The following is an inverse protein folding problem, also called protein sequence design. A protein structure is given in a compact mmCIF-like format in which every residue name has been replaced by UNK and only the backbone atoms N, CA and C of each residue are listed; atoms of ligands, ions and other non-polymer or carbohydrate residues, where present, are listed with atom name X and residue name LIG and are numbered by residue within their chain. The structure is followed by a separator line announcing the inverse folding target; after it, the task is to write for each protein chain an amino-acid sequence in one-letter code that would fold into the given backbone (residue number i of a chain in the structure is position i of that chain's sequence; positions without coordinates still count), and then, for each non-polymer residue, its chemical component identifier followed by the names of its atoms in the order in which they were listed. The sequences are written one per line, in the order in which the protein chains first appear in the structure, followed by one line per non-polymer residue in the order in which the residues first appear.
data_IF_437462878122
#
_entry.id   IF_437462878122
#
_cell.length_a   1.000
_cell.length_b   1.000
_cell.length_c   1.000
_cell.angle_alpha   90.00
_cell.angle_beta   90.00
_cell.angle_gamma   90.00
#
_symmetry.space_group_name_H-M   'P 1'
#
loop_
_entity.id
_entity.type
_entity.pdbx_description
1 polymer ?
#
# COMPACT_ATOMS: atom_id res chain seq x y z
N UNK A 1 -21.56 -68.66 29.98
CA UNK A 1 -21.67 -66.98 29.75
C UNK A 1 -21.02 -66.09 29.21
N UNK A 2 -21.35 -65.93 27.73
CA UNK A 2 -20.84 -64.23 27.21
C UNK A 2 -21.75 -63.06 27.19
N UNK A 3 -21.26 -62.18 27.24
CA UNK A 3 -21.91 -60.83 27.71
C UNK A 3 -21.87 -60.28 26.51
N UNK A 4 -23.60 -60.02 25.86
CA UNK A 4 -23.27 -58.94 24.44
C UNK A 4 -22.56 -57.75 24.32
N UNK A 5 -21.67 -57.10 24.12
CA UNK A 5 -21.00 -55.86 23.58
C UNK A 5 -21.99 -55.31 22.58
N UNK A 6 -22.32 -54.09 23.36
CA UNK A 6 -23.45 -53.38 22.96
C UNK A 6 -22.90 -52.64 21.74
N UNK A 7 -23.77 -53.12 20.67
CA UNK A 7 -23.26 -52.36 19.30
C UNK A 7 -23.26 -50.55 19.56
N UNK A 8 -24.23 -50.01 20.13
CA UNK A 8 -24.27 -48.54 20.39
C UNK A 8 -22.97 -47.80 20.86
N UNK A 9 -22.02 -48.70 21.78
CA UNK A 9 -20.95 -48.15 22.23
C UNK A 9 -20.10 -47.63 21.13
N UNK A 10 -19.71 -48.39 20.23
CA UNK A 10 -19.06 -48.51 19.14
C UNK A 10 -19.65 -47.21 17.72
N UNK A 11 -20.70 -47.06 17.20
CA UNK A 11 -21.26 -46.07 16.82
C UNK A 11 -20.48 -44.83 16.93
N UNK A 12 -21.16 -44.63 18.68
CA UNK A 12 -20.79 -43.16 19.10
C UNK A 12 -19.12 -42.50 18.62
N UNK A 13 -18.45 -43.89 19.42
CA UNK A 13 -17.33 -43.22 18.61
C UNK A 13 -16.38 -43.56 18.09
N UNK A 14 -16.99 -44.17 16.70
CA UNK A 14 -16.38 -43.46 14.94
C UNK A 14 -17.31 -42.32 14.85
N UNK A 15 -18.53 -41.58 15.31
CA UNK A 15 -18.88 -40.81 15.10
C UNK A 15 -17.94 -39.01 15.40
N UNK A 16 -17.27 -39.49 16.41
CA UNK A 16 -16.33 -38.67 17.42
C UNK A 16 -14.79 -38.49 16.31
N UNK A 17 -14.37 -39.51 16.09
CA UNK A 17 -13.29 -39.62 15.43
C UNK A 17 -13.38 -39.01 13.99
N UNK A 18 -14.75 -39.11 13.45
CA UNK A 18 -15.06 -38.63 11.80
C UNK A 18 -14.76 -36.84 11.94
N UNK A 19 -15.15 -36.68 13.03
CA UNK A 19 -15.83 -34.84 13.43
C UNK A 19 -13.87 -34.48 13.83
N UNK A 20 -13.08 -35.11 14.23
CA UNK A 20 -11.78 -34.33 14.52
C UNK A 20 -10.87 -34.77 12.98
N UNK A 21 -11.45 -35.76 12.42
CA UNK A 21 -10.58 -35.98 11.34
C UNK A 21 -10.92 -34.99 9.96
N UNK A 22 -11.76 -33.95 10.40
CA UNK A 22 -12.05 -33.07 9.09
C UNK A 22 -11.71 -31.80 9.37
N UNK A 23 -10.85 -31.47 10.47
CA UNK A 23 -9.91 -30.56 10.34
C UNK A 23 -8.52 -30.38 9.67
N UNK A 24 -8.71 -31.13 8.53
CA UNK A 24 -7.32 -30.58 7.53
C UNK A 24 -7.05 -29.46 8.03
N UNK A 25 -5.79 -28.88 8.34
CA UNK A 25 -5.51 -27.77 8.37
C UNK A 25 -5.29 -27.61 6.27
N UNK A 26 -6.09 -26.42 6.01
CA UNK A 26 -5.97 -26.46 4.72
C UNK A 26 -4.60 -25.81 4.45
N UNK A 27 -3.64 -26.92 3.70
CA UNK A 27 -2.20 -26.86 3.47
C UNK A 27 -2.26 -25.09 2.53
N UNK A 28 -1.79 -24.34 3.11
CA UNK A 28 -1.59 -23.15 3.21
C UNK A 28 -0.86 -23.24 1.59
N UNK A 29 -1.42 -22.69 0.67
CA UNK A 29 -0.51 -22.69 -0.66
C UNK A 29 0.85 -21.93 -0.49
N UNK A 30 2.26 -22.63 -0.74
CA UNK A 30 3.07 -21.36 -0.25
C UNK A 30 2.90 -20.28 -1.46
N UNK A 31 1.98 -20.29 -2.51
CA UNK A 31 2.12 -19.81 -3.65
C UNK A 31 0.56 -19.36 -4.19
N UNK A 32 0.03 -18.21 -3.92
CA UNK A 32 -1.48 -18.01 -4.03
C UNK A 32 -1.34 -17.24 -5.07
N UNK A 33 -2.33 -17.50 -5.81
CA UNK A 33 -2.97 -16.67 -7.46
C UNK A 33 -4.12 -16.22 -7.17
N UNK A 34 -4.44 -14.90 -7.09
CA UNK A 34 -6.14 -14.35 -7.10
C UNK A 34 -6.29 -13.99 -8.35
N UNK A 35 -6.95 -14.79 -8.94
CA UNK A 35 -7.73 -14.67 -10.68
C UNK A 35 -9.53 -13.84 -10.46
N UNK A 36 -9.87 -14.06 -9.76
CA UNK A 36 -11.03 -13.44 -9.13
C UNK A 36 -11.82 -12.85 -7.74
N UNK A 37 -12.55 -12.30 -7.89
CA UNK A 37 -12.95 -11.13 -6.45
C UNK A 37 -14.64 -11.53 -6.70
N UNK A 38 -14.63 -11.83 -5.31
CA UNK A 38 -15.95 -12.48 -4.93
C UNK A 38 -17.05 -11.10 -5.44
N UNK A 39 -18.29 -11.41 -5.73
CA UNK A 39 -19.05 -10.49 -6.25
C UNK A 39 -18.62 -9.29 -7.18
N UNK A 40 -17.51 -9.24 -7.76
CA UNK A 40 -16.79 -8.10 -8.31
C UNK A 40 -16.16 -8.32 -9.34
N UNK A 41 -15.28 -7.26 -10.43
CA UNK A 41 -15.44 -7.24 -11.97
C UNK A 41 -13.64 -8.69 -11.62
N UNK A 42 -13.10 -8.94 -12.25
CA UNK A 42 -11.90 -9.24 -12.57
C UNK A 42 -10.81 -8.37 -11.55
N UNK A 43 -9.93 -8.82 -10.65
CA UNK A 43 -8.56 -7.94 -10.65
C UNK A 43 -7.47 -7.62 -11.59
N UNK A 44 -7.85 -6.00 -11.27
CA UNK A 44 -6.81 -5.12 -12.53
C UNK A 44 -5.64 -5.74 -12.88
N UNK A 45 -4.74 -6.64 -12.20
CA UNK A 45 -3.78 -7.36 -12.03
C UNK A 45 -4.46 -8.60 -11.50
N UNK A 46 -3.38 -9.96 -12.29
CA UNK A 46 -2.91 -11.06 -11.85
C UNK A 46 -2.29 -10.62 -10.42
N UNK A 47 -2.64 -10.77 -9.29
CA UNK A 47 -1.73 -11.40 -7.80
C UNK A 47 -1.30 -12.38 -7.80
N UNK A 48 0.01 -12.80 -7.35
CA UNK A 48 0.13 -14.03 -6.81
C UNK A 48 1.25 -13.18 -5.66
N UNK A 49 1.07 -14.30 -4.51
CA UNK A 49 1.47 -13.90 -3.22
C UNK A 49 2.42 -15.28 -2.98
N UNK A 50 4.23 -15.40 -2.65
CA UNK A 50 4.22 -16.11 -2.89
C UNK A 50 4.57 -16.04 -0.69
N UNK A 51 4.94 -16.83 0.01
CA UNK A 51 4.54 -17.49 1.15
C UNK A 51 5.62 -18.74 1.54
N UNK A 52 6.40 -18.77 0.67
CA UNK A 52 7.77 -20.01 0.66
C UNK A 52 8.48 -19.59 2.03
N UNK A 53 8.74 -18.24 2.49
CA UNK A 53 9.38 -17.78 3.56
C UNK A 53 8.87 -17.22 4.65
N UNK A 54 7.18 -17.70 4.42
CA UNK A 54 6.59 -17.72 6.03
C UNK A 54 6.46 -19.18 6.21
N UNK A 55 7.15 -19.11 7.95
CA UNK A 55 7.42 -20.35 8.68
C UNK A 55 6.31 -20.65 9.81
N UNK A 56 6.22 -19.08 10.33
CA UNK A 56 5.21 -18.95 11.14
C UNK A 56 3.96 -18.80 10.99
N UNK A 57 3.34 -20.42 11.99
CA UNK A 57 1.55 -20.89 10.82
C UNK A 57 1.00 -19.46 11.20
N UNK A 58 0.44 -18.24 11.76
CA UNK A 58 -0.41 -17.52 12.22
C UNK A 58 0.15 -16.23 11.10
N UNK A 59 1.64 -16.21 10.72
CA UNK A 59 1.64 -15.29 9.74
C UNK A 59 1.40 -16.24 8.80
N UNK A 60 1.54 -16.89 8.14
CA UNK A 60 0.95 -18.04 7.00
C UNK A 60 -0.60 -18.07 7.21
N UNK A 61 -1.21 -18.37 7.61
CA UNK A 61 -2.57 -18.47 7.71
C UNK A 61 -3.05 -17.08 7.08
N UNK A 62 -2.44 -15.71 7.02
CA UNK A 62 -2.79 -14.53 6.93
C UNK A 62 -2.40 -14.38 5.48
N UNK A 63 -1.38 -15.18 4.75
CA UNK A 63 -1.49 -15.11 3.28
C UNK A 63 -2.37 -14.98 2.19
N UNK A 64 -3.74 -15.57 2.68
CA UNK A 64 -4.78 -15.89 1.51
C UNK A 64 -5.69 -14.22 1.77
N UNK A 65 -5.96 -14.08 3.04
CA UNK A 65 -6.39 -12.73 3.22
C UNK A 65 -5.72 -11.94 2.97
N UNK A 66 -4.56 -11.53 2.99
CA UNK A 66 -4.04 -10.34 2.34
C UNK A 66 -4.07 -10.25 0.89
N UNK A 67 -3.61 -11.67 0.07
CA UNK A 67 -3.78 -11.96 -1.31
C UNK A 67 -4.97 -11.82 -1.77
N UNK A 68 -6.27 -11.93 -0.72
CA UNK A 68 -7.51 -11.62 -1.73
C UNK A 68 -7.75 -10.45 -0.97
N UNK A 69 -6.88 -9.67 -0.16
CA UNK A 69 -7.38 -8.29 -0.23
C UNK A 69 -6.35 -6.92 -0.48
N UNK A 70 -5.53 -7.58 -1.40
CA UNK A 70 -4.56 -7.11 -2.12
C UNK A 70 -5.39 -6.81 -3.73
N UNK A 71 -5.80 -7.91 -3.79
CA UNK A 71 -6.07 -8.02 -5.32
C UNK A 71 -7.81 -7.35 -5.67
N UNK A 72 -8.28 -7.45 -4.49
CA UNK A 72 -9.99 -7.18 -4.61
C UNK A 72 -10.35 -5.72 -3.64
N UNK A 73 -9.29 -5.47 -3.19
CA UNK A 73 -9.69 -3.81 -2.43
C UNK A 73 -8.90 -3.02 -2.93
N UNK A 74 -7.33 -3.08 -2.39
CA UNK A 74 -5.61 -2.21 -2.56
C UNK A 74 -5.92 -2.03 -4.32
N UNK A 75 -5.84 -2.94 -5.01
CA UNK A 75 -5.28 -2.24 -6.59
C UNK A 75 -6.49 -1.50 -7.20
N UNK A 76 -7.69 -2.19 -6.70
CA UNK A 76 -9.16 -1.20 -7.35
C UNK A 76 -9.10 0.45 -6.95
N UNK A 77 -8.81 0.50 -5.51
CA UNK A 77 -8.92 1.65 -5.15
C UNK A 77 -7.46 3.21 -5.42
N UNK A 78 -6.54 1.86 -5.35
CA UNK A 78 -4.83 2.55 -6.38
C UNK A 78 -5.24 2.87 -7.86
N UNK A 79 -6.26 2.21 -8.70
CA UNK A 79 -6.71 2.95 -9.78
C UNK A 79 -7.49 3.41 -9.78
N UNK A 80 -8.37 3.81 -9.13
CA UNK A 80 -9.58 4.97 -9.05
C UNK A 80 -8.82 6.23 -8.64
N UNK A 81 -7.71 6.19 -7.66
CA UNK A 81 -7.39 7.43 -7.32
C UNK A 81 -6.33 7.86 -8.06
N UNK A 82 -5.14 7.43 -8.83
CA UNK A 82 -4.25 7.33 -9.57
C UNK A 82 -5.21 7.80 -11.41
N UNK A 83 -6.14 7.18 -11.23
CA UNK A 83 -6.21 7.12 -13.09
C UNK A 83 -5.38 6.17 -13.52
N UNK A 84 -4.63 5.55 -12.98
CA UNK A 84 -3.49 4.60 -13.81
C UNK A 84 -3.91 3.24 -13.82
N UNK A 85 -3.76 2.45 -15.34
CA UNK A 85 -4.19 1.26 -15.06
C UNK A 85 -2.98 0.49 -15.07
N UNK A 86 -2.54 -0.20 -13.91
CA UNK A 86 -1.06 -0.83 -13.46
C UNK A 86 -0.92 -2.34 -14.33
N UNK A 87 -1.69 -2.65 -15.13
CA UNK A 87 -2.37 -4.11 -15.97
C UNK A 87 -1.41 -3.45 -16.90
N UNK A 88 -1.38 -2.19 -17.70
CA UNK A 88 -0.65 -1.82 -18.87
C UNK A 88 0.78 -1.90 -18.58
N UNK A 89 1.16 -2.29 -17.46
CA UNK A 89 2.75 -2.58 -17.02
C UNK A 89 3.41 -3.16 -16.65
N UNK A 90 2.28 -3.93 -15.97
CA UNK A 90 2.49 -5.00 -14.56
C UNK A 90 0.99 -6.38 -14.91
N UNK A 91 1.35 -6.95 -16.04
CA UNK A 91 -0.06 -8.03 -15.96
C UNK A 91 -0.45 -9.00 -14.81
N UNK A 92 0.99 -9.35 -14.31
CA UNK A 92 1.19 -9.92 -13.26
C UNK A 92 1.74 -9.13 -11.89
N UNK A 93 1.38 -9.23 -11.04
CA UNK A 93 1.78 -8.89 -9.44
C UNK A 93 2.16 -9.56 -8.57
N UNK A 94 3.52 -9.69 -7.94
CA UNK A 94 3.95 -10.62 -7.16
C UNK A 94 4.76 -10.13 -5.94
N UNK A 95 3.96 -10.48 -4.94
CA UNK A 95 4.53 -10.01 -3.34
C UNK A 95 5.11 -11.53 -2.85
N UNK A 96 6.01 -11.10 -2.46
CA UNK A 96 7.16 -12.45 -1.43
C UNK A 96 6.91 -11.61 -0.13
N UNK A 97 6.38 -12.59 1.04
CA UNK A 97 6.24 -12.69 2.07
C UNK A 97 6.80 -13.45 3.60
N UNK A 98 7.91 -12.63 3.48
CA UNK A 98 9.11 -13.04 4.80
C UNK A 98 8.92 -13.01 6.30
N UNK A 99 8.72 -13.71 6.64
CA UNK A 99 9.04 -14.03 8.16
C UNK A 99 10.66 -12.85 8.61
N UNK A 100 10.39 -12.46 9.87
CA UNK A 100 11.72 -11.57 10.27
C UNK A 100 12.87 -12.13 10.12
N UNK A 101 12.99 -13.45 10.38
CA UNK A 101 13.93 -14.28 10.49
C UNK A 101 14.69 -14.90 8.95
N UNK A 102 13.83 -14.42 8.37
CA UNK A 102 14.19 -14.49 6.80
C UNK A 102 14.20 -13.69 5.85
N UNK A 103 13.79 -12.64 6.32
CA UNK A 103 14.29 -11.54 5.60
C UNK A 103 15.13 -11.29 5.15
N UNK A 104 15.64 -10.75 3.13
CA UNK A 104 17.03 -10.97 2.85
C UNK A 104 17.67 -9.43 3.20
N UNK A 105 18.91 -9.86 3.76
CA UNK A 105 19.69 -9.08 4.35
C UNK A 105 20.14 -8.00 3.37
N UNK A 106 20.15 -8.15 2.32
CA UNK A 106 20.26 -7.35 1.59
C UNK A 106 19.48 -6.27 0.97
N UNK A 107 17.81 -6.14 1.54
CA UNK A 107 16.85 -5.40 1.58
C UNK A 107 17.13 -4.10 2.73
N UNK A 108 18.33 -4.47 3.75
CA UNK A 108 18.08 -3.46 4.51
C UNK A 108 16.60 -4.05 5.93
N UNK A 109 16.64 -2.95 6.92
CA UNK A 109 15.94 -3.27 7.73
C UNK A 109 14.51 -2.65 7.35
N UNK A 110 13.94 -2.29 6.45
CA UNK A 110 13.03 -1.08 5.91
C UNK A 110 11.83 -1.75 6.19
N UNK A 111 11.42 -3.30 5.95
CA UNK A 111 10.28 -3.77 6.54
C UNK A 111 9.34 -4.39 5.15
N UNK A 112 9.53 -3.46 3.97
CA UNK A 112 8.88 -3.46 2.47
C UNK A 112 10.15 -3.36 1.90
N UNK A 113 9.96 -3.67 0.55
CA UNK A 113 10.76 -3.28 -0.71
C UNK A 113 10.02 -3.70 -1.88
N UNK A 114 9.79 -2.41 -2.83
CA UNK A 114 9.29 -2.67 -3.77
C UNK A 114 10.21 -2.90 -5.29
N UNK A 115 9.41 -3.46 -6.48
CA UNK A 115 10.40 -4.37 -7.36
C UNK A 115 9.35 -3.61 -8.24
N UNK A 116 10.37 -3.80 -9.41
CA UNK A 116 8.89 -3.48 -11.33
C UNK A 116 7.49 -4.08 -11.17
N UNK A 117 7.68 -5.11 -10.74
CA UNK A 117 5.96 -5.57 -10.89
C UNK A 117 5.60 -6.47 -9.72
N UNK A 118 6.24 -5.92 -8.14
CA UNK A 118 5.98 -6.66 -7.18
C UNK A 118 6.30 -6.09 -6.04
N UNK A 119 6.85 -6.81 -5.13
CA UNK A 119 6.94 -6.43 -3.47
C UNK A 119 7.81 -7.57 -2.70
N UNK A 120 8.38 -6.78 -2.07
CA UNK A 120 9.01 -7.90 -0.59
C UNK A 120 8.60 -7.63 0.25
N UNK A 121 7.63 -7.93 1.27
CA UNK A 121 7.39 -7.14 2.53
C UNK A 121 7.60 -8.68 3.43
N UNK A 122 8.21 -7.73 4.55
CA UNK A 122 8.39 -8.62 6.04
C UNK A 122 6.70 -8.61 6.59
N UNK A 123 6.17 -9.84 7.11
CA UNK A 123 4.87 -10.61 7.49
C UNK A 123 5.08 -9.13 8.86
N UNK A 124 5.88 -8.98 9.76
CA UNK A 124 5.76 -8.01 10.54
C UNK A 124 5.50 -6.47 10.16
N UNK A 125 4.03 -6.20 10.61
CA UNK A 125 4.06 -4.80 10.61
C UNK A 125 2.97 -4.61 9.17
N UNK A 126 2.61 -5.57 8.64
CA UNK A 126 0.95 -5.76 7.64
C UNK A 126 -0.12 -5.70 7.61
N UNK A 127 0.35 -6.07 9.17
CA UNK A 127 -1.49 -6.15 9.78
C UNK A 127 -1.60 -5.06 10.74
N UNK A 128 -2.21 -3.53 10.69
CA UNK A 128 -2.66 -3.43 11.48
C UNK A 128 -4.40 -2.60 11.52
N UNK A 129 -4.77 -3.03 9.93
CA UNK A 129 -6.31 -2.82 9.69
C UNK A 129 -7.08 -3.65 10.54
N UNK A 130 -8.45 -3.04 10.74
CA UNK A 130 -9.51 -3.45 11.79
C UNK A 130 -10.31 -4.41 10.58
N UNK A 131 -9.75 -4.31 8.62
CA UNK A 131 -10.42 -5.24 7.86
C UNK A 131 -9.75 -6.21 7.36
N UNK A 132 -8.27 -6.14 8.12
CA UNK A 132 -7.46 -7.27 7.59
C UNK A 132 -5.95 -7.10 7.04
N UNK A 133 -4.97 -7.69 6.26
CA UNK A 133 -3.44 -7.20 6.16
C UNK A 133 -3.89 -6.52 4.90
N UNK A 134 -3.46 -5.39 4.68
CA UNK A 134 -3.49 -4.61 3.71
C UNK A 134 -1.84 -3.89 3.19
N UNK A 135 -1.14 -4.49 2.53
CA UNK A 135 -0.31 -3.38 2.18
C UNK A 135 -0.86 -1.76 0.96
N UNK A 136 -0.04 -1.03 1.45
CA UNK A 136 -0.50 0.35 0.69
C UNK A 136 0.67 1.06 -0.02
N UNK A 137 1.24 1.07 0.74
CA UNK A 137 2.81 1.30 0.92
C UNK A 137 3.79 1.22 -0.38
N UNK A 138 4.58 -0.12 -0.34
CA UNK A 138 5.01 -0.38 -1.86
C UNK A 138 4.49 -0.49 -2.63
N UNK A 139 2.96 -0.97 -3.03
CA UNK A 139 2.39 -0.58 -4.17
C UNK A 139 2.39 1.04 -4.70
N UNK A 140 2.37 1.37 -4.07
CA UNK A 140 2.42 2.84 -4.97
C UNK A 140 4.29 3.60 -5.12
N UNK A 141 5.49 2.88 -4.51
CA UNK A 141 6.25 3.14 -5.18
C UNK A 141 6.23 2.25 -6.51
N UNK A 142 5.21 1.09 -6.68
CA UNK A 142 5.70 0.47 -8.00
C UNK A 142 4.85 1.70 -9.01
N UNK A 143 3.63 1.92 -8.82
CA UNK A 143 3.02 3.24 -9.79
C UNK A 143 3.98 4.12 -10.31
N UNK A 144 4.75 4.79 -9.33
CA UNK A 144 5.59 5.68 -9.41
C UNK A 144 6.44 5.08 -10.31
N UNK A 145 7.45 4.66 -9.64
CA UNK A 145 8.71 3.95 -10.58
C UNK A 145 8.26 3.47 -12.44
N UNK A 146 7.30 2.77 -12.24
CA UNK A 146 6.91 1.99 -13.68
C UNK A 146 6.02 2.95 -14.70
N UNK A 147 5.11 4.15 -13.84
CA UNK A 147 4.32 4.68 -14.67
C UNK A 147 4.64 6.37 -14.47
N UNK A 148 4.69 6.94 -13.76
CA UNK A 148 5.12 7.91 -13.00
C UNK A 148 6.49 8.94 -13.70
N UNK A 149 7.67 7.72 -13.75
CA UNK A 149 8.58 8.04 -14.37
C UNK A 149 9.31 8.55 -12.80
N UNK A 150 10.92 8.94 -13.05
CA UNK A 150 11.36 9.46 -11.98
C UNK A 150 11.20 10.47 -11.47
N UNK A 151 10.86 10.41 -10.22
CA UNK A 151 10.59 11.36 -9.30
C UNK A 151 11.56 12.18 -8.40
N UNK A 152 11.01 13.62 -8.32
CA UNK A 152 12.45 14.23 -7.58
C UNK A 152 12.56 13.12 -5.59
N UNK A 153 11.22 12.38 -5.07
CA UNK A 153 11.41 12.16 -3.88
C UNK A 153 10.20 11.03 -4.23
N UNK A 154 10.59 9.73 -3.88
CA UNK A 154 9.28 8.69 -4.04
C UNK A 154 8.48 8.61 -2.94
N UNK A 155 8.30 9.79 -1.94
CA UNK A 155 7.24 9.88 -0.83
C UNK A 155 6.41 11.01 -1.16
N UNK A 156 6.18 11.73 -2.46
CA UNK A 156 5.50 12.59 -2.48
C UNK A 156 4.39 12.44 -2.81
N UNK A 157 3.28 12.36 -2.89
CA UNK A 157 1.81 11.54 -3.56
C UNK A 157 1.97 10.36 -1.98
N UNK A 158 2.61 10.32 -1.26
CA UNK A 158 1.74 8.87 -0.38
C UNK A 158 1.00 9.03 0.38
N UNK A 159 1.31 9.96 1.80
CA UNK A 159 0.60 10.35 2.69
C UNK A 159 -1.08 10.72 2.58
N UNK A 160 -1.19 11.44 1.25
CA UNK A 160 -2.73 11.47 1.29
C UNK A 160 -3.29 9.95 0.21
N UNK A 161 -2.51 9.43 -0.83
CA UNK A 161 -2.59 8.46 -1.17
C UNK A 161 -2.86 7.28 -0.70
N UNK A 162 -2.13 6.94 0.54
CA UNK A 162 -2.30 5.90 1.20
C UNK A 162 -4.26 6.10 2.05
N UNK A 163 -4.13 7.24 2.51
CA UNK A 163 -4.72 7.53 3.51
C UNK A 163 -6.53 7.72 2.70
N UNK A 164 -6.20 8.12 1.57
CA UNK A 164 -7.64 7.32 0.63
C UNK A 164 -8.01 6.27 0.09
N UNK A 165 -6.74 5.40 -0.11
CA UNK A 165 -6.54 4.25 0.09
C UNK A 165 -7.85 3.44 0.94
N UNK A 166 -6.96 3.59 2.08
CA UNK A 166 -7.30 3.26 3.32
C UNK A 166 -9.27 3.74 3.67
N UNK A 167 -9.23 4.75 3.31
CA UNK A 167 -11.02 5.19 3.23
C UNK A 167 -11.73 4.48 2.09
N UNK A 168 -11.13 3.92 1.24
CA UNK A 168 -11.77 3.48 0.13
C UNK A 168 -12.13 1.70 0.43
N UNK A 169 -10.78 1.00 0.86
CA UNK A 169 -11.09 -0.09 0.94
C UNK A 169 -11.46 -0.51 2.39
N UNK A 170 -11.94 1.16 2.73
CA UNK A 170 -13.38 1.00 4.42
C UNK A 170 -12.43 0.73 5.99
N UNK A 171 -10.75 1.19 5.83
CA UNK A 171 -9.76 0.88 6.97
C UNK A 171 -10.11 2.22 7.61
N UNK A 172 -11.57 2.63 8.55
CA UNK A 172 -11.66 3.79 8.75
C UNK A 172 -10.90 4.10 9.98
N UNK A 173 -10.12 3.32 10.69
CA UNK A 173 -9.17 3.37 12.00
C UNK A 173 -8.16 4.01 11.66
N UNK A 174 -7.46 3.54 10.46
CA UNK A 174 -6.14 3.94 10.21
C UNK A 174 -6.39 5.03 9.41
N UNK A 175 -7.37 5.42 8.24
CA UNK A 175 -7.64 6.40 7.98
C UNK A 175 -7.51 8.08 8.82
N UNK A 176 -8.38 7.21 10.26
CA UNK A 176 -8.87 8.84 10.88
C UNK A 176 -7.77 9.17 11.44
N UNK A 177 -6.81 8.20 11.91
CA UNK A 177 -5.81 8.19 12.38
C UNK A 177 -4.32 8.96 11.54
N UNK A 178 -4.03 8.60 9.79
CA UNK A 178 -3.64 9.32 9.14
C UNK A 178 -4.07 10.86 9.21
N UNK A 179 -5.35 10.91 8.74
CA UNK A 179 -5.85 12.09 8.79
C UNK A 179 -5.76 12.93 9.90
N UNK A 180 -5.52 12.60 11.64
CA UNK A 180 -5.52 13.10 12.31
C UNK A 180 -3.69 14.09 12.68
N UNK A 181 -2.95 12.81 12.11
CA UNK A 181 -1.32 13.44 11.86
C UNK A 181 -1.47 14.00 10.83
N UNK A 182 -1.84 14.61 9.74
CA UNK A 182 -1.82 14.94 8.55
C UNK A 182 -2.13 16.58 9.17
N UNK A 183 -3.28 16.42 9.33
CA UNK A 183 -4.07 17.82 10.09
C UNK A 183 -3.57 18.86 10.99
N UNK A 184 -2.65 17.54 11.94
CA UNK A 184 -1.40 18.09 13.16
C UNK A 184 -0.39 18.64 12.63
N UNK A 185 -0.33 17.69 11.14
CA UNK A 185 1.10 18.40 10.53
C UNK A 185 1.54 20.08 9.98
N UNK A 186 0.30 19.98 9.11
CA UNK A 186 -0.56 20.77 8.69
C UNK A 186 -0.39 22.22 9.47
N UNK A 187 -1.22 21.86 10.50
CA UNK A 187 -1.15 23.17 11.29
C UNK A 187 0.16 23.40 12.48
N UNK A 188 0.58 22.72 12.50
CA UNK A 188 2.01 22.76 12.85
C UNK A 188 3.14 23.21 11.88
N UNK A 189 2.92 23.80 10.61
CA UNK A 189 4.33 24.02 9.86
C UNK A 189 4.39 25.42 10.04
N UNK A 190 5.26 25.49 9.98
CA UNK A 190 5.97 27.19 10.33
C UNK A 190 7.08 27.63 9.35
N UNK A 191 7.58 28.53 9.34
CA UNK A 191 9.03 29.04 8.48
C UNK A 191 10.19 28.54 9.90
N UNK A 192 10.25 28.54 11.27
CA UNK A 192 11.03 28.35 12.12
C UNK A 192 11.26 26.59 11.97
N UNK A 193 10.91 25.70 11.13
CA UNK A 193 10.67 24.10 11.09
C UNK A 193 11.78 23.99 9.59
N UNK A 194 11.82 25.53 8.56
CA UNK A 194 12.77 25.63 7.73
C UNK A 194 14.18 25.91 7.99
N UNK A 195 14.22 26.40 8.91
CA UNK A 195 15.58 26.81 9.75
C UNK A 195 16.64 25.53 9.64
N UNK A 196 17.69 25.62 8.79
CA UNK A 196 18.91 25.18 8.74
C UNK A 196 18.66 23.86 7.93
N UNK A 197 17.20 23.70 7.22
CA UNK A 197 17.10 22.87 6.08
C UNK A 197 17.98 23.44 4.86
N UNK A 198 18.56 22.48 3.72
CA UNK A 198 18.63 23.15 2.73
C UNK A 198 17.30 23.23 1.44
N UNK A 199 17.99 23.96 0.45
CA UNK A 199 17.21 24.62 0.00
C UNK A 199 16.35 23.07 -0.86
N UNK A 200 16.75 22.05 -1.29
CA UNK A 200 16.42 20.58 -1.99
C UNK A 200 15.33 20.16 -0.43
N UNK A 201 15.68 20.31 0.99
CA UNK A 201 14.97 19.71 2.12
C UNK A 201 14.54 20.59 2.10
N UNK A 202 13.93 21.99 1.92
CA UNK A 202 12.88 23.23 2.50
C UNK A 202 11.93 22.71 1.10
N UNK A 203 12.18 22.55 0.03
CA UNK A 203 11.46 22.25 -1.08
C UNK A 203 10.72 20.95 -0.68
N UNK A 204 11.11 19.81 -0.33
CA UNK A 204 10.28 18.75 -0.33
C UNK A 204 9.44 18.58 0.95
N UNK A 205 9.76 19.56 1.85
CA UNK A 205 9.12 19.47 3.13
C UNK A 205 8.27 20.71 2.39
N UNK A 206 8.01 21.88 1.57
CA UNK A 206 7.06 22.34 1.35
C UNK A 206 6.01 21.71 0.23
N UNK A 207 6.48 20.92 -0.49
CA UNK A 207 5.46 20.00 -1.32
C UNK A 207 5.10 18.99 -0.46
N UNK A 208 5.44 18.11 0.69
CA UNK A 208 4.57 17.78 1.31
C UNK A 208 3.41 18.54 1.97
N UNK A 209 3.86 19.98 2.52
CA UNK A 209 2.93 20.32 3.44
C UNK A 209 1.52 20.84 2.15
N UNK A 210 2.25 21.53 1.04
CA UNK A 210 0.86 21.91 0.12
C UNK A 210 0.25 20.96 -0.33
N UNK A 211 0.74 19.40 -0.42
CA UNK A 211 0.12 18.25 -0.60
C UNK A 211 -0.97 17.81 0.27
N UNK A 212 -0.86 17.64 1.61
CA UNK A 212 -0.89 17.33 2.74
C UNK A 212 -1.93 18.76 3.65
N UNK A 213 -1.66 19.94 3.08
CA UNK A 213 -3.22 20.93 3.45
C UNK A 213 -4.08 21.10 1.88
N UNK A 214 -3.76 20.69 0.93
CA UNK A 214 -4.73 20.71 -0.03
C UNK A 214 -5.89 19.31 -0.10
N UNK A 215 -5.10 18.13 0.35
CA UNK A 215 -5.99 16.54 0.83
C UNK A 215 -6.69 17.00 1.72
N UNK A 216 -6.28 17.78 2.73
CA UNK A 216 -6.74 17.78 3.77
C UNK A 216 -8.03 19.16 3.91
N UNK A 217 -7.83 19.79 3.03
CA UNK A 217 -9.13 21.14 2.58
C UNK A 217 -9.90 20.08 2.02
N UNK A 218 -9.70 19.32 0.87
CA UNK A 218 -10.88 18.30 -0.09
C UNK A 218 -10.36 17.50 -0.42
N UNK A 219 -10.54 15.91 -0.02
CA UNK A 219 -10.13 14.63 -0.09
C UNK A 219 -9.69 14.37 -1.57
N UNK A 220 -10.70 15.62 -2.65
CA UNK A 220 -10.59 14.70 -3.85
C UNK A 220 -9.57 15.36 -4.92
N UNK A 221 -8.44 16.29 -3.72
CA UNK A 221 -7.27 16.95 -4.41
C UNK A 221 -6.09 15.58 -4.80
N UNK A 222 -6.58 14.65 -3.86
CA UNK A 222 -5.79 13.27 -4.80
C UNK A 222 -5.52 12.92 -5.50
N UNK A 223 -6.56 12.84 -6.44
CA UNK A 223 -7.00 12.21 -8.00
C UNK A 223 -6.54 13.46 -8.50
N UNK A 224 -6.57 14.82 -8.05
CA UNK A 224 -5.78 15.41 -9.23
C UNK A 224 -4.53 15.87 -9.27
N UNK A 225 -4.10 15.65 -8.01
CA UNK A 225 -2.24 15.55 -8.32
C UNK A 225 -1.79 14.32 -9.59
N UNK A 226 -2.44 12.94 -9.25
CA UNK A 226 -2.08 12.09 -10.30
C UNK A 226 -2.53 12.50 -11.36
N UNK A 227 -3.66 13.05 -11.48
CA UNK A 227 -3.94 13.54 -13.11
C UNK A 227 -3.33 14.86 -13.77
N UNK A 228 -2.84 15.65 -12.80
CA UNK A 228 -2.16 17.03 -12.83
C UNK A 228 -0.87 16.41 -13.41
N UNK A 229 -0.18 15.57 -12.52
CA UNK A 229 1.20 14.73 -12.86
C UNK A 229 1.24 14.65 -14.15
N UNK A 230 2.34 15.58 -15.08
CA UNK A 230 3.08 15.17 -16.26
C UNK A 230 3.66 13.60 -16.22
N UNK A 231 4.07 12.54 -17.06
CA UNK A 231 4.18 11.51 -16.97
C UNK A 231 5.56 12.12 -17.44
N UNK A 232 6.95 12.40 -17.19
CA UNK A 232 8.43 12.28 -16.93
C UNK A 232 9.42 11.19 -17.38
N UNK A 233 10.23 11.20 -18.47
CA UNK A 233 11.36 10.70 -18.34
C UNK A 233 12.63 11.72 -18.16
N UNK A 234 12.06 12.86 -17.70
CA UNK A 234 13.54 13.49 -17.20
C UNK A 234 14.03 12.85 -15.93
N UNK A 235 16.17 13.19 -16.04
CA UNK A 235 16.41 12.20 -15.46
C UNK A 235 16.92 13.00 -14.41
N UNK A 236 17.48 14.99 -14.49
CA UNK A 236 18.17 15.52 -13.88
C UNK A 236 16.93 15.96 -12.76
N UNK A 237 17.27 16.34 -11.26
CA UNK A 237 16.78 16.71 -10.46
C UNK A 237 15.64 17.89 -10.42
N UNK A 238 16.64 19.16 -10.97
CA UNK A 238 15.69 20.36 -10.93
C UNK A 238 14.09 20.15 -12.35
N UNK A 239 14.40 19.46 -13.37
CA UNK A 239 13.24 19.05 -14.27
C UNK A 239 12.50 18.34 -13.66
N UNK A 240 12.71 17.18 -12.80
CA UNK A 240 11.73 16.39 -12.28
C UNK A 240 11.14 17.17 -10.96
N UNK A 241 11.74 17.71 -10.11
CA UNK A 241 11.19 18.81 -9.15
C UNK A 241 10.19 19.67 -9.81
N UNK A 242 9.91 20.83 -11.11
CA UNK A 242 9.56 21.71 -11.64
C UNK A 242 8.37 21.08 -12.63
N UNK A 243 8.48 19.84 -12.43
CA UNK A 243 7.25 18.77 -12.78
C UNK A 243 6.19 19.05 -11.74
N UNK A 244 6.77 18.13 -10.65
CA UNK A 244 5.83 18.33 -9.24
C UNK A 244 5.07 19.38 -8.87
N UNK A 245 6.64 20.58 -8.80
CA UNK A 245 6.02 21.97 -8.49
C UNK A 245 4.49 22.48 -9.78
N UNK A 246 4.95 22.35 -10.65
CA UNK A 246 3.91 22.43 -11.75
C UNK A 246 2.58 21.92 -11.53
N UNK A 247 2.20 20.74 -10.91
CA UNK A 247 1.44 19.37 -10.65
C UNK A 247 0.76 20.63 -9.39
N UNK A 248 1.32 21.23 -8.36
CA UNK A 248 1.00 21.10 -6.78
C UNK A 248 -0.06 22.69 -7.15
N UNK A 249 0.85 23.78 -8.30
CA UNK A 249 0.36 24.93 -8.44
C UNK A 249 -0.83 24.55 -9.32
N UNK A 250 -0.83 23.53 -10.35
CA UNK A 250 -2.16 23.32 -10.94
C UNK A 250 -3.33 23.28 -9.97
N UNK A 251 -3.32 22.26 -9.39
CA UNK A 251 -3.95 21.72 -8.20
C UNK A 251 -4.63 22.45 -7.15
N UNK A 252 -3.74 23.00 -6.90
CA UNK A 252 -3.67 24.52 -5.90
C UNK A 252 -4.59 25.72 -6.42
N UNK A 253 -4.70 25.66 -7.82
CA UNK A 253 -5.19 27.19 -8.81
C UNK A 253 -4.60 28.11 -8.79
N UNK A 254 -3.07 28.10 -8.69
CA UNK A 254 -1.98 28.75 -8.81
C UNK A 254 -1.94 29.59 -7.51
N UNK A 255 -2.30 29.12 -6.38
CA UNK A 255 -1.72 29.57 -5.27
C UNK A 255 -0.23 28.72 -4.55
N UNK A 256 -0.14 27.80 -4.64
CA UNK A 256 1.10 27.17 -4.10
C UNK A 256 2.47 27.85 -4.65
N UNK A 257 2.42 28.27 -6.07
CA UNK A 257 3.67 29.06 -6.06
C UNK A 257 4.68 30.22 -5.55
N UNK A 258 3.48 31.27 -5.29
CA UNK A 258 4.97 31.89 -3.99
C UNK A 258 5.10 30.58 -2.83
N UNK A 259 4.64 30.25 -2.50
CA UNK A 259 4.58 29.03 -1.22
C UNK A 259 6.31 28.05 -1.36
N UNK A 260 6.07 27.91 -2.64
CA UNK A 260 7.07 26.56 -3.05
C UNK A 260 8.42 27.76 -3.50
N UNK A 261 8.16 28.48 -4.32
CA UNK A 261 9.46 29.60 -4.56
C UNK A 261 10.28 30.39 -3.45
N UNK A 262 9.20 30.24 -2.42
CA UNK A 262 10.04 30.81 -1.02
C UNK A 262 10.88 29.84 -0.52
N UNK A 263 10.49 28.53 -0.12
CA UNK A 263 11.35 27.34 0.17
C UNK A 263 11.80 26.73 -0.77
N UNK A 264 12.35 27.60 -1.80
CA UNK A 264 13.73 26.82 -2.48
C UNK A 264 13.54 25.30 -2.97
N UNK A 265 11.87 25.99 -3.80
CA UNK A 265 12.04 24.91 -4.91
C UNK A 265 11.92 25.68 -6.12
N UNK A 266 12.30 24.77 -7.38
CA UNK A 266 12.92 25.00 -8.49
C UNK A 266 11.80 25.75 -9.34
N UNK A 267 12.25 26.93 -10.49
CA UNK A 267 11.27 27.53 -10.84
C UNK A 267 10.66 26.63 -12.14
N UNK A 268 9.37 26.63 -12.07
CA UNK A 268 8.40 26.37 -13.25
C UNK A 268 7.02 26.65 -13.95
#
# INVERSE_FOLDING_TARGET
MRSPVSLAGVLCVVAILSALLSFQPAHAQDVITVNQCPNSPPPPVTLQIDCTHVTDPSAKALCRPFAENQACKVFFAYRKITGINLEDYCPTFTYTLYDKNQWPKELGDAGGFSRRCGADLMTDGIIQSSIGPYDVHEILHVYQDNVLGALPDGHILFGPAMAEAQRLIGDSKSYWNTMGRMKVQVARTTDAQYAGLSPDASCVKAEFYIEDSLYVKDIHNVELFYRKLERGGTKDTAGRQARFNRMFDAVSGGTARPYLLAHGCAPF
#
